data_IF_251790427672
#
_entry.id   IF_251790427672
#
_cell.length_a   1.000
_cell.length_b   1.000
_cell.length_c   1.000
_cell.angle_alpha   90.00
_cell.angle_beta   90.00
_cell.angle_gamma   90.00
#
_symmetry.space_group_name_H-M   'P 1'
#
loop_
_entity.id
_entity.type
_entity.pdbx_description
1 polymer ?
#
# COMPACT_ATOMS: atom_id res chain seq x y z
N UNK A 1 13.69 -12.62 -18.48
CA UNK A 1 13.15 -11.72 -16.80
C UNK A 1 13.76 -11.71 -15.68
N UNK A 2 13.89 -10.80 -15.45
CA UNK A 2 14.30 -10.71 -13.97
C UNK A 2 13.64 -11.27 -12.73
N UNK A 3 14.73 -12.24 -11.71
CA UNK A 3 13.93 -12.99 -11.02
C UNK A 3 14.28 -12.07 -9.70
N UNK A 4 13.98 -11.38 -9.51
CA UNK A 4 14.13 -10.38 -8.57
C UNK A 4 12.80 -10.19 -7.59
N UNK A 5 13.29 -10.28 -6.21
CA UNK A 5 12.44 -10.09 -4.87
C UNK A 5 12.22 -8.92 -4.24
N UNK A 6 11.30 -8.01 -4.24
CA UNK A 6 11.21 -7.24 -3.21
C UNK A 6 11.25 -6.97 -1.99
N UNK A 7 12.02 -6.76 -1.12
CA UNK A 7 11.34 -7.24 0.59
C UNK A 7 11.66 -5.70 1.26
N UNK A 8 10.54 -5.50 2.22
CA UNK A 8 10.10 -4.41 2.53
C UNK A 8 10.05 -4.67 4.10
N UNK A 9 10.66 -4.06 4.93
CA UNK A 9 10.57 -4.54 6.50
C UNK A 9 9.54 -3.07 6.87
N UNK A 10 8.31 -3.12 6.95
CA UNK A 10 6.97 -2.16 7.10
C UNK A 10 6.44 -2.00 8.41
N UNK A 11 7.24 -3.23 9.20
CA UNK A 11 6.68 -3.17 10.93
C UNK A 11 6.70 -2.03 11.85
N UNK A 12 7.89 -1.20 11.62
CA UNK A 12 8.38 -0.12 12.17
C UNK A 12 7.38 1.27 12.00
N UNK A 13 7.50 1.44 13.96
CA UNK A 13 6.79 3.16 14.13
C UNK A 13 8.28 4.18 13.90
N UNK A 14 8.32 5.58 13.56
CA UNK A 14 9.21 6.12 13.27
C UNK A 14 9.13 6.59 14.84
N UNK A 15 10.18 6.59 15.62
CA UNK A 15 10.61 7.28 17.03
C UNK A 15 11.44 8.26 16.45
N UNK A 16 12.15 8.17 15.65
CA UNK A 16 12.76 9.99 15.09
C UNK A 16 11.70 10.85 14.57
N UNK A 17 10.62 10.28 13.87
CA UNK A 17 9.67 11.01 13.42
C UNK A 17 8.68 10.83 13.77
N UNK A 18 8.15 11.55 15.26
CA UNK A 18 7.23 10.66 15.99
C UNK A 18 5.77 11.74 15.31
N UNK A 19 5.93 13.06 15.19
CA UNK A 19 5.10 14.03 14.81
C UNK A 19 4.17 13.43 13.24
N UNK A 20 5.21 12.86 12.35
CA UNK A 20 4.58 12.75 11.29
C UNK A 20 4.34 11.28 11.30
N UNK A 21 4.00 10.65 12.75
CA UNK A 21 3.12 9.19 12.80
C UNK A 21 1.95 9.15 13.83
N UNK A 22 1.70 10.62 13.78
CA UNK A 22 0.76 10.38 14.92
C UNK A 22 1.44 10.27 16.37
N UNK A 23 2.86 10.39 16.76
CA UNK A 23 2.89 9.74 17.62
C UNK A 23 3.27 8.43 18.27
N UNK A 24 2.94 8.01 17.25
CA UNK A 24 3.04 5.90 16.60
C UNK A 24 1.77 5.71 16.47
N UNK A 25 0.57 6.50 16.02
CA UNK A 25 -0.50 6.47 15.56
C UNK A 25 -1.00 5.63 14.21
N UNK A 26 0.57 5.92 13.47
CA UNK A 26 0.47 5.23 11.87
C UNK A 26 2.12 4.70 11.92
N UNK A 27 2.56 3.73 11.02
CA UNK A 27 3.12 2.65 11.08
C UNK A 27 4.15 3.86 9.76
N UNK A 28 5.29 3.74 9.71
CA UNK A 28 6.12 4.71 8.91
C UNK A 28 5.84 4.47 7.66
N UNK A 29 6.01 3.30 7.06
CA UNK A 29 5.63 3.49 5.60
C UNK A 29 4.30 3.71 5.40
N UNK A 30 3.33 4.13 5.95
CA UNK A 30 1.92 4.59 5.46
C UNK A 30 1.68 6.20 5.87
N UNK A 31 3.08 6.55 6.15
CA UNK A 31 3.56 8.11 6.42
C UNK A 31 3.02 8.84 4.41
N UNK A 32 2.02 10.16 4.39
CA UNK A 32 2.35 10.46 3.15
C UNK A 32 3.37 11.36 2.80
N UNK A 33 4.19 10.82 2.06
CA UNK A 33 5.23 11.62 1.23
C UNK A 33 4.96 12.23 -0.09
N UNK A 34 5.49 13.36 -0.29
CA UNK A 34 5.10 14.04 -1.86
C UNK A 34 3.91 14.89 -2.13
N UNK A 35 3.16 15.07 -3.40
CA UNK A 35 2.03 15.83 -3.61
C UNK A 35 1.05 14.65 -3.79
N UNK A 36 -0.22 14.84 -3.69
CA UNK A 36 -1.43 14.19 -3.87
C UNK A 36 -1.78 13.31 -3.07
N UNK A 37 -0.94 13.13 -1.54
CA UNK A 37 -0.87 12.10 -0.62
C UNK A 37 -0.77 10.81 -0.71
N UNK A 38 0.40 10.55 -1.95
CA UNK A 38 1.05 9.58 -1.58
C UNK A 38 2.00 8.85 -0.80
N UNK A 39 1.65 7.49 0.01
CA UNK A 39 2.47 7.05 0.91
C UNK A 39 3.99 6.69 0.71
N UNK A 40 4.86 6.62 1.94
CA UNK A 40 5.95 5.83 1.67
C UNK A 40 6.25 4.67 0.93
N UNK A 41 5.40 3.86 1.60
CA UNK A 41 5.22 2.47 0.54
C UNK A 41 5.15 2.70 -0.60
N UNK A 42 3.99 3.29 -0.91
CA UNK A 42 3.38 3.82 -2.49
C UNK A 42 4.83 3.92 -3.20
N UNK A 43 5.74 4.79 -2.72
CA UNK A 43 6.46 5.52 -3.68
C UNK A 43 8.04 4.35 -3.83
N UNK A 44 7.95 2.85 -2.68
CA UNK A 44 8.86 2.21 -2.88
C UNK A 44 8.13 0.86 -3.58
N UNK A 45 7.00 0.71 -3.40
CA UNK A 45 6.53 0.16 -4.67
C UNK A 45 6.20 0.24 -6.36
N UNK A 46 6.31 1.84 -6.23
CA UNK A 46 6.24 2.09 -7.50
C UNK A 46 7.73 2.36 -8.51
N UNK A 47 8.74 2.66 -7.73
CA UNK A 47 10.22 2.46 -7.94
C UNK A 47 10.45 1.08 -8.48
N UNK A 48 9.98 -0.38 -7.36
CA UNK A 48 10.32 -1.57 -7.92
C UNK A 48 9.43 -1.92 -9.30
N UNK A 49 8.35 -1.81 -9.08
CA UNK A 49 7.69 -1.82 -10.26
C UNK A 49 8.73 -0.71 -11.57
N UNK A 50 8.90 0.15 -11.65
CA UNK A 50 9.17 0.84 -12.70
C UNK A 50 10.54 0.32 -12.88
N UNK A 51 11.84 -0.74 -11.88
CA UNK A 51 12.66 -1.07 -12.44
C UNK A 51 12.67 -2.56 -13.08
N UNK A 52 11.16 -3.07 -13.16
CA UNK A 52 10.93 -4.08 -13.60
C UNK A 52 11.18 -5.68 -12.17
N UNK A 53 10.62 -5.16 -11.12
CA UNK A 53 10.46 -5.92 -10.57
C UNK A 53 8.94 -6.38 -10.10
N UNK A 54 8.22 -7.25 -10.63
CA UNK A 54 7.46 -7.92 -10.31
C UNK A 54 6.58 -8.44 -9.23
N UNK A 55 7.49 -8.70 -8.17
CA UNK A 55 7.10 -9.62 -6.89
C UNK A 55 7.67 -8.93 -5.92
N UNK A 56 6.54 -8.15 -4.67
CA UNK A 56 7.26 -7.91 -3.45
C UNK A 56 7.21 -8.90 -2.06
N UNK A 57 7.47 -8.80 -0.89
CA UNK A 57 7.00 -9.58 0.19
C UNK A 57 7.32 -7.15 1.62
N UNK A 58 6.25 -7.42 1.71
CA UNK A 58 5.98 -6.76 2.72
C UNK A 58 5.89 -7.60 4.65
N UNK A 59 7.57 -7.11 4.82
CA UNK A 59 7.65 -8.37 6.30
C UNK A 59 7.00 -6.91 7.20
N UNK A 60 6.16 -7.18 8.40
CA UNK A 60 5.01 -6.06 9.09
C UNK A 60 5.70 -6.98 10.79
N UNK A 61 4.65 -6.00 11.81
CA UNK A 61 5.01 -6.58 13.19
C UNK A 61 3.79 -6.85 13.63
N UNK A 62 2.79 -7.56 13.24
CA UNK A 62 1.30 -7.54 13.71
C UNK A 62 0.36 -8.26 12.43
N UNK A 63 -0.31 -8.83 13.07
CA UNK A 63 -1.58 -8.48 12.59
C UNK A 63 -2.43 -7.97 12.16
N UNK A 64 -2.31 -7.10 13.26
CA UNK A 64 -3.43 -5.75 12.97
C UNK A 64 -2.67 -4.88 12.03
N UNK A 65 -1.48 -4.90 11.87
CA UNK A 65 -0.84 -3.87 10.54
C UNK A 65 -0.54 -5.15 9.10
N UNK A 66 -0.79 -6.06 9.29
CA UNK A 66 -0.93 -6.95 7.94
C UNK A 66 -2.60 -6.93 7.30
N UNK A 67 -3.48 -6.52 8.34
CA UNK A 67 -4.85 -5.82 8.26
C UNK A 67 -4.88 -4.68 7.30
N UNK A 68 -4.31 -3.56 7.79
CA UNK A 68 -3.88 -2.02 7.80
C UNK A 68 -3.18 -2.27 5.94
N UNK A 69 -2.37 -3.12 6.01
CA UNK A 69 -1.75 -3.58 4.62
C UNK A 69 -2.79 -4.04 3.72
N UNK A 70 -3.23 -4.89 4.17
CA UNK A 70 -4.39 -5.57 2.83
C UNK A 70 -5.67 -4.41 2.53
N UNK A 71 -6.10 -3.67 3.41
CA UNK A 71 -7.04 -2.32 3.40
C UNK A 71 -6.18 -1.14 2.10
N UNK A 72 -4.81 -1.45 2.45
CA UNK A 72 -4.21 -0.18 1.84
C UNK A 72 -4.10 -0.86 0.09
N UNK A 73 -3.46 -2.18 0.02
CA UNK A 73 -2.93 -2.73 -1.38
C UNK A 73 -4.36 -2.93 -2.10
N UNK A 74 -5.25 -3.47 -1.84
CA UNK A 74 -6.80 -3.40 -2.73
C UNK A 74 -7.83 -3.15 -1.17
N UNK A 75 -8.20 -2.23 -1.49
CA UNK A 75 -9.39 -1.10 -0.92
C UNK A 75 -10.66 -2.39 -1.16
N UNK A 76 -10.88 -2.86 -2.33
CA UNK A 76 -11.80 -3.19 -3.00
C UNK A 76 -12.25 -4.44 -2.82
N UNK A 77 -11.28 -5.72 -2.06
CA UNK A 77 -11.20 -6.75 -1.95
C UNK A 77 -11.82 -7.43 -0.50
N UNK A 78 -11.55 -6.13 0.42
CA UNK A 78 -12.47 -6.49 1.91
C UNK A 78 -13.55 -5.84 1.67
N UNK A 79 -14.38 -5.03 0.57
CA UNK A 79 -15.80 -4.58 0.76
C UNK A 79 -16.61 -4.48 -0.43
N UNK A 80 -17.27 -5.61 -1.09
CA UNK A 80 -17.63 -5.90 -2.62
C UNK A 80 -18.64 -5.24 -2.35
N UNK A 81 -19.57 -4.47 -1.71
CA UNK A 81 -20.75 -3.64 -1.80
C UNK A 81 -20.21 -1.92 -2.04
N UNK A 82 -18.98 -1.58 -1.55
CA UNK A 82 -18.11 -0.46 -2.12
C UNK A 82 -17.75 -0.59 -3.59
N UNK A 83 -17.40 -1.48 -4.01
CA UNK A 83 -17.08 -1.84 -5.24
C UNK A 83 -18.37 -1.54 -5.99
N UNK A 84 -19.51 -2.19 -5.48
CA UNK A 84 -20.46 -2.20 -6.81
C UNK A 84 -21.35 -1.19 -6.38
N UNK A 85 -20.81 0.01 -5.00
CA UNK A 85 -21.72 1.40 -4.84
C UNK A 85 -20.78 2.22 -5.71
N UNK A 86 -19.63 1.98 -6.28
CA UNK A 86 -18.41 3.08 -7.14
C UNK A 86 -19.31 2.36 -8.99
N UNK A 87 -19.78 2.02 -9.19
CA UNK A 87 -20.21 1.18 -10.06
C UNK A 87 -21.71 2.00 -10.84
N UNK A 88 -22.42 2.07 -8.92
CA UNK A 88 -23.76 2.70 -9.53
C UNK A 88 -24.09 3.85 -9.54
N UNK A 89 -22.61 4.67 -8.96
CA UNK A 89 -22.88 5.98 -8.76
C UNK A 89 -21.63 6.44 -10.03
N UNK A 90 -21.54 5.81 -11.17
CA UNK A 90 -20.87 6.33 -11.76
C UNK A 90 -19.28 6.61 -12.24
N UNK A 91 -18.39 6.11 -10.88
CA UNK A 91 -17.35 7.09 -10.23
C UNK A 91 -16.49 5.77 -10.90
N UNK A 92 -15.99 5.65 -12.39
CA UNK A 92 -15.18 4.76 -13.05
C UNK A 92 -13.58 5.19 -12.47
N UNK A 93 -13.70 6.79 -12.63
CA UNK A 93 -12.72 7.64 -12.78
C UNK A 93 -11.75 7.12 -10.81
N UNK A 94 -12.52 6.90 -10.11
CA UNK A 94 -12.27 6.46 -8.96
C UNK A 94 -11.74 5.30 -8.70
N UNK A 95 -12.50 4.19 -9.17
CA UNK A 95 -12.57 2.75 -9.30
C UNK A 95 -11.47 2.54 -10.28
N UNK A 96 -10.88 3.20 -11.07
CA UNK A 96 -9.68 2.90 -12.07
C UNK A 96 -8.49 3.39 -11.22
N UNK A 97 -8.41 4.55 -10.36
CA UNK A 97 -7.22 4.74 -9.73
C UNK A 97 -7.34 4.02 -8.58
N UNK A 98 -8.12 3.63 -7.85
CA UNK A 98 -7.99 2.10 -6.90
C UNK A 98 -7.31 1.20 -7.50
N UNK A 99 -7.77 0.63 -8.61
CA UNK A 99 -7.20 -0.58 -9.27
C UNK A 99 -5.86 -0.45 -9.60
N UNK A 100 -5.45 0.84 -10.39
CA UNK A 100 -4.20 1.17 -10.91
C UNK A 100 -3.12 1.06 -9.57
N UNK A 101 -3.49 1.14 -7.77
CA UNK A 101 -3.01 1.16 -7.20
C UNK A 101 -2.47 -0.14 -6.81
N UNK A 102 -2.96 -1.51 -7.27
CA UNK A 102 -1.91 -2.50 -7.56
C UNK A 102 -0.60 -2.30 -8.14
N UNK A 103 0.35 -1.84 -7.49
CA UNK A 103 1.43 -1.77 -8.17
C UNK A 103 2.65 -2.69 -8.95
N UNK A 104 2.45 -4.08 -8.23
CA UNK A 104 3.38 -5.39 -7.99
C UNK A 104 2.25 -6.14 -8.78
N UNK A 105 2.62 -7.36 -9.66
CA UNK A 105 1.88 -8.50 -9.86
C UNK A 105 1.52 -8.95 -9.08
N UNK A 106 1.91 -9.16 -7.76
CA UNK A 106 2.35 -9.72 -6.65
C UNK A 106 2.80 -9.29 -5.17
N UNK A 107 2.06 -9.24 -4.71
CA UNK A 107 2.42 -8.61 -3.03
C UNK A 107 1.90 -9.47 -1.61
N UNK A 108 3.09 -10.12 -1.53
CA UNK A 108 2.71 -11.10 -0.23
C UNK A 108 3.22 -10.40 1.16
N UNK A 109 2.15 -10.64 2.04
CA UNK A 109 2.22 -9.71 3.54
C UNK A 109 2.97 -10.88 4.69
N UNK A 110 4.13 -10.82 5.61
CA UNK A 110 4.30 -11.40 6.12
C UNK A 110 4.91 -10.91 7.74
#
# INVERSE_FOLDING_TARGET
>A
MSSYLLIVAAGGYATRALPLTGYGAKMKSLINVGDGGVTVIEEILREARDSGIEHGVIITSSEENVSVFRRYLDPLGEDPAFAAYLKLRGKDVEAQMIADRAMLDRVDLV
#
